data_IF_998209412602
#
_entry.id   IF_998209412602
#
_cell.length_a   1.000
_cell.length_b   1.000
_cell.length_c   1.000
_cell.angle_alpha   90.00
_cell.angle_beta   90.00
_cell.angle_gamma   90.00
#
_symmetry.space_group_name_H-M   'P 1'
#
loop_
_entity.id
_entity.type
_entity.pdbx_description
1 polymer ?
#
# COMPACT_ATOMS: atom_id res chain seq x y z
N UNK A 1 -26.51 -31.78 -12.07
CA UNK A 1 -26.91 -30.71 -12.68
C UNK A 1 -25.57 -29.63 -12.57
N UNK A 2 -25.17 -29.30 -14.11
CA UNK A 2 -24.07 -28.50 -14.43
C UNK A 2 -24.46 -26.76 -13.42
N UNK A 3 -23.07 -26.34 -13.10
CA UNK A 3 -23.38 -24.92 -12.33
C UNK A 3 -22.33 -24.08 -13.36
N UNK A 4 -23.18 -24.10 -14.51
CA UNK A 4 -22.27 -22.79 -15.60
C UNK A 4 -21.21 -21.90 -15.05
N UNK A 5 -20.12 -21.83 -14.61
CA UNK A 5 -19.32 -21.06 -14.86
C UNK A 5 -18.90 -20.15 -15.83
N UNK A 6 -19.39 -18.84 -16.01
CA UNK A 6 -19.26 -18.11 -16.66
C UNK A 6 -17.78 -17.64 -16.54
N UNK A 7 -16.47 -17.92 -17.22
CA UNK A 7 -15.33 -16.84 -17.00
C UNK A 7 -15.52 -15.07 -17.34
N UNK A 8 -15.52 -14.37 -16.39
CA UNK A 8 -15.32 -13.40 -16.19
C UNK A 8 -13.67 -13.31 -16.73
N UNK A 9 -14.15 -12.54 -18.03
CA UNK A 9 -12.85 -11.75 -18.94
C UNK A 9 -12.07 -11.00 -18.04
N UNK A 10 -10.72 -11.10 -17.79
CA UNK A 10 -10.05 -9.69 -17.19
C UNK A 10 -10.26 -8.52 -17.51
N UNK A 11 -11.04 -7.35 -16.94
CA UNK A 11 -11.46 -6.03 -17.27
C UNK A 11 -10.45 -5.25 -17.85
N UNK A 12 -10.55 -4.95 -19.08
CA UNK A 12 -9.62 -3.91 -19.69
C UNK A 12 -9.72 -2.92 -18.75
N UNK A 13 -8.44 -2.77 -18.50
CA UNK A 13 -8.13 -1.56 -17.07
C UNK A 13 -8.90 -0.21 -17.88
N UNK A 14 -9.49 0.54 -16.41
CA UNK A 14 -10.24 1.85 -16.64
C UNK A 14 -8.75 2.50 -16.78
N UNK A 15 -8.88 3.72 -17.43
CA UNK A 15 -8.28 5.01 -16.86
C UNK A 15 -8.09 4.58 -15.42
N UNK A 16 -6.91 4.74 -14.67
CA UNK A 16 -6.56 5.33 -13.78
C UNK A 16 -6.04 6.50 -13.59
N UNK A 17 -7.06 7.36 -12.89
CA UNK A 17 -7.13 9.03 -12.53
C UNK A 17 -6.69 8.79 -11.23
N UNK A 18 -5.16 8.46 -11.07
CA UNK A 18 -4.36 8.59 -9.86
C UNK A 18 -5.23 9.91 -8.94
N UNK A 19 -5.66 9.38 -7.77
CA UNK A 19 -5.95 10.88 -6.81
C UNK A 19 -4.65 10.23 -6.20
N UNK A 20 -3.71 11.20 -6.13
CA UNK A 20 -2.06 10.92 -5.93
C UNK A 20 -1.87 11.82 -4.81
N UNK A 21 -1.99 11.05 -3.40
CA UNK A 21 -1.41 10.93 -2.41
C UNK A 21 -0.26 12.83 -2.45
N UNK A 22 -0.65 13.50 -1.67
CA UNK A 22 0.21 14.73 -1.63
C UNK A 22 1.41 14.79 -2.26
N UNK A 23 2.03 13.18 -1.78
CA UNK A 23 4.02 12.82 -1.94
C UNK A 23 3.68 11.85 -3.39
N UNK A 24 2.30 11.83 -3.96
CA UNK A 24 2.32 11.41 -5.25
C UNK A 24 1.87 12.32 -6.22
N UNK A 25 1.42 13.57 -5.77
CA UNK A 25 1.35 14.33 -6.72
C UNK A 25 1.89 15.62 -7.14
N UNK A 26 3.28 15.37 -7.17
CA UNK A 26 4.55 16.04 -7.64
C UNK A 26 4.66 15.51 -8.62
N UNK A 27 4.50 15.62 -10.39
CA UNK A 27 4.83 15.37 -11.06
C UNK A 27 4.87 14.03 -12.02
N UNK A 28 3.20 13.84 -12.54
CA UNK A 28 3.33 12.86 -13.24
C UNK A 28 2.79 13.78 -14.86
N UNK A 29 3.72 14.43 -15.17
CA UNK A 29 4.30 15.54 -16.72
C UNK A 29 4.40 14.64 -17.53
N UNK A 30 3.88 14.42 -18.60
CA UNK A 30 4.77 14.13 -19.82
C UNK A 30 6.08 14.47 -19.89
N UNK A 31 6.93 13.83 -19.76
CA UNK A 31 8.29 14.82 -20.35
C UNK A 31 8.41 15.51 -21.49
N UNK A 32 7.69 16.90 -20.90
CA UNK A 32 8.05 18.29 -21.84
C UNK A 32 9.14 18.37 -22.27
N UNK A 33 9.44 18.77 -24.02
CA UNK A 33 10.52 19.32 -24.66
C UNK A 33 10.60 20.96 -23.98
N UNK A 34 11.28 21.00 -22.70
CA UNK A 34 12.03 23.09 -22.62
C UNK A 34 12.59 23.41 -23.71
N UNK A 35 12.67 23.05 -24.48
CA UNK A 35 13.37 23.87 -26.17
C UNK A 35 14.66 24.18 -25.33
N UNK A 36 15.40 24.02 -24.48
CA UNK A 36 16.50 25.05 -23.86
C UNK A 36 17.43 24.26 -23.75
N UNK A 37 19.07 24.22 -23.57
CA UNK A 37 20.22 23.97 -23.42
C UNK A 37 20.11 22.99 -21.66
N UNK A 38 20.14 22.04 -21.69
CA UNK A 38 20.38 20.79 -20.31
C UNK A 38 18.99 20.41 -19.96
N UNK A 39 17.97 20.65 -21.69
CA UNK A 39 16.53 19.36 -21.20
C UNK A 39 16.60 18.70 -22.45
N UNK A 40 15.86 18.04 -22.31
CA UNK A 40 15.26 16.46 -23.59
C UNK A 40 15.02 16.99 -24.73
N UNK A 41 15.82 16.79 -25.94
CA UNK A 41 15.40 17.25 -27.33
C UNK A 41 14.60 16.08 -27.83
N UNK A 42 14.02 16.58 -28.72
CA UNK A 42 13.12 15.48 -29.36
C UNK A 42 13.98 14.13 -29.83
N UNK A 43 15.50 14.31 -30.66
CA UNK A 43 16.31 13.13 -30.60
C UNK A 43 16.53 12.11 -29.70
N UNK A 44 16.31 12.97 -28.39
CA UNK A 44 16.66 11.87 -27.20
C UNK A 44 14.98 11.33 -26.79
N UNK A 45 14.05 12.09 -27.07
CA UNK A 45 12.62 11.55 -26.52
C UNK A 45 12.49 10.05 -27.62
N UNK A 46 12.97 10.32 -28.76
CA UNK A 46 12.53 9.29 -29.56
C UNK A 46 13.71 8.42 -30.18
N UNK A 47 14.95 7.81 -29.43
CA UNK A 47 15.51 7.25 -29.56
C UNK A 47 15.37 6.21 -28.19
N UNK A 48 15.33 5.26 -28.47
CA UNK A 48 15.37 3.75 -27.48
C UNK A 48 16.76 3.52 -26.85
N UNK A 49 17.86 3.94 -27.83
CA UNK A 49 19.24 4.43 -27.17
C UNK A 49 20.28 5.09 -27.21
N UNK A 50 20.89 5.62 -26.16
CA UNK A 50 21.53 7.20 -26.01
C UNK A 50 23.00 6.57 -26.44
N UNK A 51 23.49 7.60 -27.24
CA UNK A 51 24.92 8.22 -26.59
C UNK A 51 25.67 8.93 -25.90
N UNK A 52 26.61 8.92 -25.31
CA UNK A 52 27.05 9.87 -24.56
C UNK A 52 27.35 11.24 -25.41
N UNK A 53 27.62 11.54 -26.57
CA UNK A 53 27.19 12.35 -27.27
C UNK A 53 25.90 13.06 -27.57
N UNK A 54 24.84 12.44 -27.91
CA UNK A 54 23.75 13.09 -27.37
C UNK A 54 23.21 13.79 -26.25
N UNK A 55 23.63 12.91 -25.32
CA UNK A 55 23.42 13.61 -23.98
C UNK A 55 24.05 14.88 -24.16
N UNK A 56 26.07 15.10 -24.57
CA UNK A 56 26.68 16.07 -24.29
C UNK A 56 25.96 17.75 -25.29
N UNK A 57 25.63 16.51 -26.26
CA UNK A 57 24.79 17.81 -27.35
C UNK A 57 23.53 18.39 -26.81
N UNK A 58 22.55 17.95 -26.07
CA UNK A 58 21.41 18.71 -25.36
C UNK A 58 22.36 19.36 -23.97
N UNK A 59 23.16 19.47 -23.19
CA UNK A 59 23.71 19.95 -22.66
C UNK A 59 23.58 19.55 -21.31
N UNK A 60 22.98 18.08 -21.31
CA UNK A 60 22.48 17.42 -19.93
C UNK A 60 23.81 17.55 -19.21
N UNK A 61 24.31 17.75 -17.82
CA UNK A 61 24.97 17.47 -17.00
C UNK A 61 25.02 15.70 -16.64
N UNK A 62 25.99 15.06 -16.49
CA UNK A 62 26.33 13.76 -16.44
C UNK A 62 26.97 13.13 -14.97
N UNK A 63 26.52 12.35 -13.89
CA UNK A 63 26.96 12.00 -12.73
C UNK A 63 27.36 11.11 -13.16
N UNK A 64 28.79 10.17 -13.01
CA UNK A 64 28.90 8.64 -12.98
C UNK A 64 28.82 7.84 -11.78
N UNK A 65 28.05 7.12 -11.67
CA UNK A 65 27.82 6.15 -10.91
C UNK A 65 27.32 4.71 -10.72
N UNK A 66 28.01 3.84 -10.00
CA UNK A 66 28.23 2.06 -10.74
C UNK A 66 26.65 1.69 -10.71
N UNK A 67 25.62 2.19 -9.44
CA UNK A 67 24.06 1.94 -9.10
C UNK A 67 23.40 2.71 -8.96
N UNK A 68 22.59 2.73 -9.46
CA UNK A 68 21.09 3.79 -9.47
C UNK A 68 20.36 2.74 -8.57
N UNK A 69 19.04 3.17 -7.84
CA UNK A 69 18.15 2.65 -7.74
C UNK A 69 16.95 4.25 -8.23
N UNK A 70 15.44 3.78 -8.49
CA UNK A 70 14.90 4.50 -9.05
C UNK A 70 13.64 4.35 -7.86
N UNK A 71 13.22 5.46 -7.33
CA UNK A 71 11.91 5.38 -6.41
C UNK A 71 13.17 5.19 -4.92
N UNK A 72 12.39 6.00 -3.87
CA UNK A 72 13.05 6.27 -2.33
C UNK A 72 12.36 5.60 -1.64
N UNK A 73 11.56 4.57 -1.76
CA UNK A 73 10.52 4.10 -0.89
C UNK A 73 11.48 2.35 -0.37
N UNK A 74 10.64 1.44 0.57
CA UNK A 74 11.09 0.37 1.46
C UNK A 74 11.91 -0.70 0.06
N UNK A 75 11.13 -0.87 -1.11
CA UNK A 75 12.07 -1.74 -2.24
C UNK A 75 13.87 -0.95 -2.17
N UNK A 76 13.68 0.55 -2.73
CA UNK A 76 15.21 0.32 -2.94
C UNK A 76 15.88 0.76 -1.37
N UNK A 77 14.91 0.88 -0.50
CA UNK A 77 15.87 0.72 1.00
C UNK A 77 16.57 -0.43 0.72
N UNK A 78 15.70 -1.35 1.04
CA UNK A 78 16.22 -2.82 1.43
C UNK A 78 17.53 -3.02 0.24
N UNK A 79 16.94 -2.93 -0.69
CA UNK A 79 18.14 -3.40 -1.67
C UNK A 79 19.81 -2.58 -1.37
N UNK A 80 19.45 -1.12 -1.10
CA UNK A 80 20.39 -0.17 -0.53
C UNK A 80 21.17 -0.62 0.62
N UNK A 81 20.28 -1.57 1.56
CA UNK A 81 20.55 -2.25 2.90
C UNK A 81 21.77 -3.23 2.82
N UNK A 82 21.63 -4.17 1.48
CA UNK A 82 22.12 -5.31 1.30
C UNK A 82 23.22 -5.45 0.75
N UNK A 83 23.22 -3.79 -0.18
CA UNK A 83 24.43 -3.21 -0.97
C UNK A 83 25.96 -2.91 0.19
N UNK A 84 25.37 -2.23 1.48
CA UNK A 84 25.81 -1.73 2.44
C UNK A 84 26.42 -2.61 3.23
N UNK A 85 25.48 -3.78 3.40
CA UNK A 85 26.44 -4.90 4.04
C UNK A 85 27.23 -5.68 3.74
N UNK A 86 26.99 -5.74 2.35
CA UNK A 86 27.91 -6.28 1.22
C UNK A 86 28.98 -6.00 1.43
N UNK A 87 29.73 -4.59 2.29
CA UNK A 87 30.68 -3.50 1.67
C UNK A 87 30.16 -2.57 0.65
N UNK A 88 29.54 -2.27 -0.13
CA UNK A 88 29.57 -1.50 -1.33
C UNK A 88 29.66 0.05 -0.17
N UNK A 89 30.50 0.78 -0.65
CA UNK A 89 30.53 2.28 -0.19
C UNK A 89 29.40 2.86 -0.83
N UNK A 90 28.94 4.37 0.00
CA UNK A 90 28.09 5.27 -0.38
C UNK A 90 28.26 5.92 -1.46
N UNK A 91 29.34 6.25 -1.73
CA UNK A 91 29.37 6.91 -3.00
C UNK A 91 29.30 6.16 -4.44
N UNK A 92 29.51 5.07 -4.10
CA UNK A 92 29.20 4.35 -5.39
C UNK A 92 27.47 3.93 -5.98
N UNK A 93 27.01 4.21 -5.27
CA UNK A 93 25.56 4.20 -5.35
C UNK A 93 24.51 5.46 -4.66
N UNK A 94 23.93 5.67 -5.83
CA UNK A 94 22.20 6.50 -5.81
C UNK A 94 21.09 6.43 -5.88
N UNK A 95 20.04 6.65 -4.99
CA UNK A 95 18.86 6.53 -4.45
C UNK A 95 18.01 7.91 -5.03
N UNK A 96 17.31 7.83 -6.60
CA UNK A 96 16.60 8.98 -7.16
C UNK A 96 15.09 9.03 -6.85
N UNK A 97 14.83 9.80 -6.08
CA UNK A 97 13.41 9.74 -5.37
C UNK A 97 12.84 11.22 -4.91
N UNK A 98 11.90 11.62 -5.13
CA UNK A 98 11.40 12.80 -4.50
C UNK A 98 10.60 12.55 -2.96
N UNK A 99 10.92 11.72 -2.08
CA UNK A 99 10.68 11.51 -0.43
C UNK A 99 11.55 11.64 0.27
N UNK A 100 11.51 12.01 1.47
CA UNK A 100 12.24 12.47 2.05
C UNK A 100 13.36 11.26 2.71
N UNK A 101 12.35 10.05 3.10
CA UNK A 101 13.12 9.29 3.97
C UNK A 101 12.43 7.73 3.39
N UNK A 102 12.89 6.85 3.57
CA UNK A 102 12.06 5.18 2.79
C UNK A 102 10.80 5.08 3.45
N UNK A 103 10.48 5.01 4.53
CA UNK A 103 9.23 4.97 4.96
C UNK A 103 8.22 5.88 4.59
N UNK A 104 8.20 7.02 4.24
CA UNK A 104 7.20 8.42 4.31
C UNK A 104 6.18 7.43 3.65
N UNK A 105 5.56 7.01 2.34
CA UNK A 105 4.87 6.43 1.98
C UNK A 105 3.85 5.78 2.78
N UNK A 106 4.69 4.56 2.80
CA UNK A 106 4.46 3.15 4.02
C UNK A 106 3.59 3.91 5.39
N UNK A 107 4.31 5.27 5.52
CA UNK A 107 3.78 5.87 7.08
C UNK A 107 2.42 6.43 6.63
N UNK A 108 2.71 7.17 5.33
CA UNK A 108 1.59 7.92 5.36
C UNK A 108 0.06 7.23 4.84
N UNK A 109 0.19 5.55 4.19
CA UNK A 109 -0.53 5.05 3.96
C UNK A 109 -0.97 4.20 5.12
N UNK A 110 0.07 3.62 6.18
CA UNK A 110 -0.93 3.08 7.19
C UNK A 110 -1.73 4.55 8.05
N UNK A 111 -1.45 5.56 8.55
CA UNK A 111 -2.01 6.80 8.79
C UNK A 111 -3.72 7.40 8.06
N UNK A 112 -3.50 7.05 7.17
CA UNK A 112 -5.02 7.29 6.10
C UNK A 112 -5.47 5.83 6.61
N UNK A 113 -5.04 5.07 6.43
CA UNK A 113 -5.98 3.31 6.42
C UNK A 113 -6.07 3.39 8.40
N UNK A 114 -6.16 4.24 8.79
CA UNK A 114 -6.46 4.53 10.51
C UNK A 114 -5.76 3.05 11.15
N UNK A 115 -4.29 3.20 10.91
CA UNK A 115 -3.37 2.04 11.34
C UNK A 115 -2.92 2.58 12.38
N UNK A 116 -3.04 3.44 13.62
CA UNK A 116 -1.82 4.24 14.61
C UNK A 116 -1.05 3.26 15.01
N UNK A 117 0.05 4.15 15.16
CA UNK A 117 1.43 3.56 15.39
C UNK A 117 1.26 2.51 16.40
N UNK A 118 0.39 2.38 17.81
CA UNK A 118 0.49 1.14 18.81
C UNK A 118 -0.03 -0.16 17.71
N UNK A 119 -0.89 0.24 16.53
CA UNK A 119 -1.68 -1.12 16.13
C UNK A 119 -0.52 -2.00 15.85
N UNK A 120 -0.24 -3.21 16.00
CA UNK A 120 0.29 -4.29 15.28
C UNK A 120 -0.26 -4.40 13.67
N UNK A 121 1.06 -4.13 13.18
CA UNK A 121 1.45 -4.57 11.26
C UNK A 121 2.34 -5.39 11.36
N UNK A 122 1.44 -6.69 10.26
CA UNK A 122 2.74 -7.05 9.44
C UNK A 122 3.58 -6.76 8.34
N UNK A 123 4.97 -6.26 9.26
CA UNK A 123 6.10 -5.93 7.70
C UNK A 123 7.14 -6.58 7.74
N UNK A 124 7.23 -7.26 6.59
CA UNK A 124 8.52 -8.23 6.30
C UNK A 124 9.68 -6.92 5.97
N UNK A 125 9.69 -5.85 6.08
CA UNK A 125 11.15 -4.84 6.13
C UNK A 125 11.60 -4.71 7.85
N UNK A 126 10.80 -5.38 8.63
CA UNK A 126 11.11 -5.64 10.25
C UNK A 126 12.20 -6.97 9.95
N UNK A 127 12.10 -7.49 8.69
CA UNK A 127 13.44 -8.91 8.50
C UNK A 127 14.34 -8.78 7.74
N UNK A 128 15.25 -7.66 8.29
CA UNK A 128 16.72 -7.39 7.94
C UNK A 128 17.67 -8.60 7.80
N UNK A 129 18.27 -7.99 6.80
CA UNK A 129 19.60 -9.72 7.20
C UNK A 129 20.53 -9.44 8.35
N UNK A 130 20.73 -8.07 8.63
CA UNK A 130 21.53 -7.82 10.09
C UNK A 130 20.74 -8.20 11.42
N UNK A 131 19.30 -8.12 11.30
CA UNK A 131 18.46 -8.28 12.53
C UNK A 131 18.60 -10.36 12.30
N UNK A 132 19.64 -10.69 13.07
CA UNK A 132 19.47 -12.36 12.91
C UNK A 132 18.43 -12.85 13.96
N UNK A 133 18.02 -11.75 14.96
CA UNK A 133 16.66 -12.41 15.70
C UNK A 133 15.14 -11.69 15.01
N UNK A 134 15.51 -11.40 13.76
CA UNK A 134 14.13 -10.72 13.17
C UNK A 134 13.02 -10.51 14.24
N UNK A 135 11.88 -11.32 14.43
CA UNK A 135 10.71 -10.53 15.09
C UNK A 135 10.76 -10.74 16.91
N UNK A 136 11.60 -12.12 17.24
CA UNK A 136 12.06 -11.60 18.67
C UNK A 136 12.86 -10.81 19.50
N UNK A 137 13.49 -10.09 18.40
CA UNK A 137 14.22 -8.85 18.77
C UNK A 137 13.19 -7.87 19.07
N UNK A 138 12.01 -7.39 18.27
CA UNK A 138 10.75 -6.57 18.27
C UNK A 138 10.04 -6.88 19.68
N UNK A 139 9.97 -8.18 19.62
CA UNK A 139 9.15 -8.79 21.14
C UNK A 139 9.75 -8.79 22.48
N UNK A 140 11.38 -8.33 22.26
CA UNK A 140 11.72 -8.50 23.48
C UNK A 140 11.86 -7.18 24.10
N UNK A 141 11.85 -6.19 23.09
CA UNK A 141 12.02 -4.77 22.96
C UNK A 141 10.80 -4.38 23.56
N UNK A 142 9.40 -5.19 23.77
CA UNK A 142 7.97 -4.37 23.82
C UNK A 142 7.98 -5.43 25.12
N UNK A 143 8.85 -6.39 25.54
CA UNK A 143 8.28 -6.94 26.70
C UNK A 143 8.81 -5.97 27.90
N UNK A 144 10.28 -5.36 27.52
CA UNK A 144 11.37 -4.73 28.48
C UNK A 144 10.39 -3.29 28.56
N UNK A 145 9.94 -2.88 27.51
CA UNK A 145 8.80 -1.67 27.58
C UNK A 145 8.05 -1.26 27.96
N UNK A 146 6.92 -2.66 28.07
CA UNK A 146 5.80 -2.45 28.78
C UNK A 146 5.70 -3.23 29.63
N UNK A 147 7.26 -4.02 30.43
CA UNK A 147 6.98 -5.04 31.92
C UNK A 147 5.99 -6.15 31.67
N UNK A 148 6.02 -7.00 30.63
CA UNK A 148 4.81 -7.79 30.53
C UNK A 148 6.04 -8.91 29.60
N UNK A 149 5.65 -10.06 30.14
CA UNK A 149 6.17 -11.48 29.61
C UNK A 149 5.62 -11.88 28.19
N UNK A 150 4.39 -11.49 28.13
CA UNK A 150 2.96 -11.40 27.07
C UNK A 150 3.39 -11.65 25.44
N UNK A 151 4.87 -10.75 24.90
CA UNK A 151 5.37 -10.60 23.90
C UNK A 151 6.31 -11.92 23.41
N UNK A 152 6.99 -12.32 24.57
CA UNK A 152 7.85 -13.26 24.41
C UNK A 152 7.50 -14.55 24.87
N UNK A 153 6.27 -14.47 25.35
CA UNK A 153 5.72 -15.93 25.26
C UNK A 153 4.82 -16.20 23.79
N UNK A 154 4.47 -15.20 23.04
CA UNK A 154 3.72 -15.40 21.93
C UNK A 154 5.35 -15.92 20.99
N UNK A 155 6.01 -15.61 20.63
CA UNK A 155 7.55 -16.31 20.49
C UNK A 155 7.26 -17.36 20.59
N UNK A 156 7.55 -18.08 21.89
CA UNK A 156 7.40 -19.37 22.18
C UNK A 156 6.66 -20.47 21.82
N UNK A 157 5.14 -20.04 21.70
CA UNK A 157 4.24 -20.57 21.35
C UNK A 157 3.74 -20.49 19.75
N UNK A 158 4.65 -19.78 19.40
CA UNK A 158 4.34 -19.18 17.92
C UNK A 158 4.27 -21.18 16.94
N UNK A 159 5.59 -21.78 17.42
CA UNK A 159 5.14 -23.14 16.32
C UNK A 159 3.94 -24.13 16.65
N UNK A 160 3.26 -24.06 18.09
CA UNK A 160 2.33 -24.86 18.11
C UNK A 160 0.93 -23.93 17.53
N UNK A 161 0.93 -22.70 17.53
CA UNK A 161 -0.30 -22.02 17.36
C UNK A 161 -0.45 -21.45 16.04
N UNK A 162 0.92 -20.80 15.18
CA UNK A 162 0.65 -20.82 14.18
C UNK A 162 0.40 -19.31 14.19
N UNK A 163 0.15 -18.16 14.98
CA UNK A 163 -0.24 -16.94 15.13
C UNK A 163 0.57 -16.54 16.19
N UNK A 164 1.97 -15.94 15.06
CA UNK A 164 3.32 -15.65 15.69
C UNK A 164 2.95 -13.35 16.08
N UNK A 165 4.27 -13.36 16.92
CA UNK A 165 4.31 -12.02 17.36
C UNK A 165 4.46 -11.28 15.97
N UNK A 166 3.59 -10.37 15.75
CA UNK A 166 3.92 -8.75 15.28
C UNK A 166 4.57 -7.60 15.77
N UNK A 167 5.60 -7.21 15.18
CA UNK A 167 5.47 -5.37 15.57
C UNK A 167 4.76 -4.46 15.45
N UNK A 168 4.69 -3.76 16.31
CA UNK A 168 3.84 -2.16 16.59
C UNK A 168 4.17 -1.59 15.50
N UNK A 169 3.08 -1.36 14.18
CA UNK A 169 3.43 0.18 13.36
C UNK A 169 4.85 0.94 14.06
N UNK A 170 4.67 1.75 14.95
CA UNK A 170 5.72 2.71 15.49
C UNK A 170 7.28 1.91 15.98
N UNK A 171 7.28 1.27 16.63
CA UNK A 171 8.44 0.14 16.59
C UNK A 171 8.98 -0.41 15.00
N UNK A 172 8.01 -0.15 13.85
CA UNK A 172 8.72 -0.89 12.85
C UNK A 172 9.83 0.15 12.11
N UNK A 173 8.52 1.33 12.21
CA UNK A 173 9.27 2.75 11.84
C UNK A 173 10.54 3.17 12.65
N UNK A 174 10.43 3.13 13.28
CA UNK A 174 11.65 3.43 15.12
C UNK A 174 12.57 2.57 14.37
N UNK A 175 12.76 1.44 14.19
CA UNK A 175 13.83 0.35 13.27
C UNK A 175 14.15 0.47 12.07
N UNK A 176 13.59 1.32 11.29
CA UNK A 176 13.46 1.13 9.80
C UNK A 176 14.73 2.85 9.68
N UNK A 177 14.24 3.69 11.04
CA UNK A 177 15.06 5.45 10.83
C UNK A 177 16.51 4.69 11.75
N UNK A 178 16.57 3.84 12.79
CA UNK A 178 17.37 3.97 12.66
C UNK A 178 18.67 3.01 11.89
N UNK A 179 17.97 2.22 11.35
CA UNK A 179 18.85 1.05 9.91
C UNK A 179 18.76 2.28 9.15
N UNK A 180 18.41 3.28 8.42
CA UNK A 180 18.85 4.11 7.55
C UNK A 180 20.05 5.33 7.90
N UNK A 181 20.03 5.79 9.26
CA UNK A 181 21.19 6.32 10.00
C UNK A 181 22.33 4.92 10.13
N UNK A 182 22.36 4.00 9.88
CA UNK A 182 23.43 3.05 10.27
C UNK A 182 23.67 2.90 8.77
N UNK A 183 23.15 3.08 7.44
CA UNK A 183 23.44 2.78 6.39
C UNK A 183 24.09 4.06 5.43
N UNK A 184 23.67 5.34 6.25
CA UNK A 184 24.15 6.22 5.97
C UNK A 184 23.37 6.53 4.32
N UNK A 185 22.39 6.31 4.49
CA UNK A 185 21.00 6.33 3.77
C UNK A 185 20.87 7.82 2.28
N UNK A 186 21.24 8.85 3.78
CA UNK A 186 20.27 10.15 3.28
C UNK A 186 21.93 10.49 2.34
N UNK A 187 22.74 10.27 2.74
CA UNK A 187 24.05 10.02 1.75
C UNK A 187 23.96 9.59 0.50
N UNK A 188 22.99 9.14 0.10
CA UNK A 188 22.63 8.34 -1.13
C UNK A 188 21.89 8.68 -1.92
N UNK A 189 21.07 9.70 -1.49
CA UNK A 189 19.33 9.94 -1.82
C UNK A 189 19.89 11.88 -2.39
N UNK A 190 19.08 11.40 -3.65
CA UNK A 190 19.59 12.86 -4.57
C UNK A 190 17.48 12.78 -4.82
N UNK A 191 17.52 13.91 -4.39
CA UNK A 191 16.21 15.08 -4.55
C UNK A 191 16.14 14.97 -5.89
N UNK A 192 14.09 14.69 -6.25
CA UNK A 192 13.77 14.76 -7.90
C UNK A 192 13.17 14.08 -8.19
N UNK A 193 12.61 14.60 -9.53
CA UNK A 193 12.24 13.26 -10.20
C UNK A 193 12.44 12.94 -11.71
N UNK A 194 12.60 11.48 -11.09
CA UNK A 194 13.08 10.43 -12.65
C UNK A 194 11.88 10.81 -13.53
N UNK A 195 12.31 11.09 -14.76
CA UNK A 195 11.84 11.05 -15.81
C UNK A 195 11.51 9.94 -16.66
N UNK A 196 12.80 9.08 -16.85
CA UNK A 196 13.23 8.26 -17.91
C UNK A 196 14.68 7.63 -17.46
N UNK A 197 14.10 6.42 -17.96
CA UNK A 197 15.29 5.33 -18.14
C UNK A 197 15.63 5.17 -19.43
N UNK A 198 17.01 5.24 -19.71
CA UNK A 198 17.48 4.62 -21.47
C UNK A 198 18.55 3.85 -21.13
N UNK A 199 18.67 2.93 -22.40
CA UNK A 199 19.84 2.01 -22.24
C UNK A 199 20.99 2.82 -23.02
N UNK A 200 22.36 2.91 -22.78
CA UNK A 200 23.49 3.57 -23.34
C UNK A 200 24.14 2.59 -24.06
N UNK A 201 24.30 2.92 -25.48
CA UNK A 201 25.12 2.43 -26.04
C UNK A 201 26.61 2.32 -25.48
N UNK A 202 26.89 0.88 -25.77
CA UNK A 202 28.47 0.53 -25.08
C UNK A 202 27.85 -0.35 -23.76
N UNK A 203 27.06 -0.35 -23.24
CA UNK A 203 26.59 -0.63 -21.87
C UNK A 203 26.37 0.11 -20.51
N UNK A 204 25.07 -0.40 -19.89
CA UNK A 204 24.95 0.83 -19.15
C UNK A 204 23.84 1.07 -19.11
N UNK A 205 23.36 2.42 -18.61
CA UNK A 205 22.15 3.39 -18.31
C UNK A 205 22.09 4.55 -18.13
N UNK A 206 21.43 5.48 -18.76
CA UNK A 206 21.09 6.60 -18.53
C UNK A 206 20.03 7.05 -17.58
N UNK A 207 19.91 7.57 -16.15
CA UNK A 207 18.88 8.22 -15.73
C UNK A 207 18.37 9.34 -14.98
N UNK A 208 17.61 9.82 -16.16
CA UNK A 208 17.18 11.65 -16.23
C UNK A 208 16.54 11.56 -15.23
N UNK A 209 17.13 12.88 -13.86
CA UNK A 209 16.23 13.27 -12.90
C UNK A 209 15.96 14.93 -12.82
N UNK A 210 14.93 15.57 -13.01
CA UNK A 210 14.58 16.93 -12.99
C UNK A 210 14.81 17.03 -11.29
N UNK A 211 15.75 17.81 -10.77
CA UNK A 211 15.74 18.59 -9.51
C UNK A 211 14.83 19.12 -9.21
N UNK A 212 14.44 19.35 -7.81
CA UNK A 212 13.23 20.35 -7.50
C UNK A 212 12.71 21.27 -7.72
N UNK A 213 13.78 21.89 -7.72
CA UNK A 213 13.82 23.70 -8.08
C UNK A 213 14.56 23.96 -9.41
N UNK A 214 14.24 23.39 -10.31
CA UNK A 214 14.99 23.08 -11.90
C UNK A 214 14.29 24.40 -12.35
N UNK A 215 14.52 25.50 -12.57
CA UNK A 215 13.61 26.50 -13.56
C UNK A 215 14.54 27.30 -14.38
N UNK A 216 14.69 27.05 -15.67
CA UNK A 216 13.68 26.15 -16.66
C UNK A 216 14.51 24.63 -16.16
N UNK A 217 13.51 23.47 -16.71
CA UNK A 217 13.62 22.12 -16.41
C UNK A 217 15.05 21.78 -16.74
N UNK A 218 16.15 22.44 -15.68
CA UNK A 218 17.15 21.84 -15.64
C UNK A 218 17.40 20.12 -15.61
N UNK A 219 17.48 19.24 -16.42
CA UNK A 219 17.82 17.79 -15.73
C UNK A 219 19.31 17.47 -15.36
N UNK A 220 19.17 16.34 -14.89
CA UNK A 220 20.54 15.52 -14.77
C UNK A 220 20.26 14.08 -14.66
N UNK A 221 21.67 13.47 -16.02
CA UNK A 221 21.94 12.32 -16.25
C UNK A 221 22.57 11.56 -15.04
N UNK A 222 21.81 10.70 -14.74
CA UNK A 222 23.10 9.55 -13.79
C UNK A 222 23.37 8.42 -15.25
N UNK A 223 24.70 8.35 -15.24
CA UNK A 223 25.15 7.26 -16.10
C UNK A 223 25.99 6.27 -15.23
N UNK A 224 25.47 4.94 -14.99
CA UNK A 224 25.13 3.84 -14.39
C UNK A 224 25.07 2.46 -14.72
N UNK A 225 26.05 1.62 -14.83
CA UNK A 225 25.87 0.01 -14.99
C UNK A 225 24.48 -0.82 -14.92
N UNK A 226 23.97 -0.56 -13.45
CA UNK A 226 22.84 -1.11 -13.08
C UNK A 226 21.90 -0.11 -12.59
N UNK A 227 20.55 -0.43 -12.71
CA UNK A 227 19.59 0.01 -12.32
C UNK A 227 18.62 -0.66 -11.70
N UNK A 228 18.04 -0.17 -10.45
CA UNK A 228 17.04 -1.09 -9.85
C UNK A 228 15.57 -0.21 -9.92
N UNK A 229 14.86 -0.63 -10.25
CA UNK A 229 13.19 0.20 -10.25
C UNK A 229 12.30 -0.31 -9.31
N UNK A 230 12.35 0.73 -8.41
CA UNK A 230 11.51 0.44 -6.91
C UNK A 230 10.44 1.35 -6.66
N UNK A 231 9.70 2.22 -7.99
CA UNK A 231 8.66 3.23 -7.86
C UNK A 231 7.33 2.80 -7.30
N UNK A 232 7.65 1.44 -6.93
CA UNK A 232 5.73 1.32 -5.73
C UNK A 232 4.44 1.35 -6.73
N UNK A 233 3.66 1.63 -5.88
CA UNK A 233 2.34 0.79 -6.27
C UNK A 233 1.98 2.71 -7.25
N UNK A 234 1.24 2.48 -8.83
CA UNK A 234 0.99 3.70 -9.65
C UNK A 234 0.28 4.72 -9.08
N UNK A 235 -0.41 4.12 -8.03
CA UNK A 235 -1.58 5.01 -7.66
C UNK A 235 -2.85 4.69 -6.96
N UNK A 236 -3.54 5.21 -6.63
CA UNK A 236 -4.74 4.31 -5.78
C UNK A 236 -6.18 4.19 -7.22
N UNK A 237 -6.28 3.25 -6.67
CA UNK A 237 -7.18 2.47 -8.15
C UNK A 237 -9.13 2.40 -7.61
N UNK A 238 -9.55 3.58 -7.86
CA UNK A 238 -10.94 3.80 -7.65
C UNK A 238 -11.94 3.12 -8.14
N UNK A 239 -12.93 2.30 -7.98
CA UNK A 239 -13.86 1.46 -8.28
C UNK A 239 -14.79 2.58 -9.89
N UNK A 240 -14.70 1.93 -10.94
CA UNK A 240 -15.26 3.17 -12.03
C UNK A 240 -16.22 3.96 -11.89
N UNK A 241 -17.17 3.26 -10.98
CA UNK A 241 -18.73 3.84 -10.47
C UNK A 241 -18.44 5.63 -9.59
N UNK A 242 -17.40 4.63 -8.31
CA UNK A 242 -17.11 5.95 -7.65
C UNK A 242 -16.37 7.28 -8.15
N UNK A 243 -15.35 6.94 -9.19
CA UNK A 243 -14.83 7.49 -9.84
C UNK A 243 -15.56 8.65 -11.01
N UNK A 244 -16.53 7.90 -11.64
CA UNK A 244 -17.53 8.65 -12.22
C UNK A 244 -18.20 9.65 -11.59
N UNK A 245 -18.55 9.17 -10.19
CA UNK A 245 -19.97 10.34 -9.58
C UNK A 245 -18.65 11.17 -9.28
N UNK A 246 -17.28 11.06 -8.70
CA UNK A 246 -16.37 11.75 -8.15
C UNK A 246 -15.97 13.18 -9.28
N UNK A 247 -16.19 12.52 -10.44
CA UNK A 247 -16.04 13.58 -11.81
C UNK A 247 -16.96 14.32 -11.94
N UNK A 248 -18.10 13.56 -12.21
CA UNK A 248 -19.53 14.20 -13.00
C UNK A 248 -19.92 15.64 -11.70
N UNK A 249 -19.72 15.10 -10.84
CA UNK A 249 -20.74 16.10 -9.23
C UNK A 249 -19.05 17.13 -8.82
N UNK A 250 -17.72 16.92 -9.09
CA UNK A 250 -16.92 17.46 -8.22
C UNK A 250 -17.44 17.44 -7.14
N UNK A 251 -17.11 16.33 -6.40
CA UNK A 251 -17.53 15.52 -5.13
C UNK A 251 -16.44 14.65 -4.93
N UNK A 252 -15.81 15.45 -4.49
CA UNK A 252 -14.07 14.76 -3.10
C UNK A 252 -14.29 14.77 -1.78
N UNK A 253 -15.67 15.24 -1.30
CA UNK A 253 -15.70 15.08 0.07
C UNK A 253 -16.67 13.98 0.34
N UNK A 254 -17.47 13.84 -0.31
CA UNK A 254 -19.09 12.62 0.53
C UNK A 254 -18.24 10.83 -0.21
N UNK A 255 -17.82 11.14 -1.31
CA UNK A 255 -16.83 9.91 -1.81
C UNK A 255 -15.43 9.96 -1.66
N UNK A 256 -14.83 8.93 -0.66
CA UNK A 256 -13.44 8.83 -0.64
C UNK A 256 -12.91 7.46 -0.76
N UNK A 257 -11.41 7.27 -1.16
CA UNK A 257 -10.85 6.07 -0.66
C UNK A 257 -10.00 5.92 0.72
N UNK A 258 -10.34 4.94 1.26
CA UNK A 258 -9.49 4.85 2.51
C UNK A 258 -7.84 5.01 2.43
N UNK A 259 -7.69 5.02 1.34
CA UNK A 259 -6.32 5.55 0.85
C UNK A 259 -5.64 6.46 0.83
N UNK A 260 -6.72 7.55 0.87
CA UNK A 260 -6.68 9.93 0.40
C UNK A 260 -6.51 9.50 2.29
N UNK A 261 -6.60 11.06 2.44
CA UNK A 261 -6.94 11.53 3.51
C UNK A 261 -8.43 12.23 3.73
N UNK A 262 -8.85 11.67 4.75
CA UNK A 262 -10.36 11.50 4.62
C UNK A 262 -10.62 12.14 6.29
N UNK A 263 -9.81 12.13 7.23
CA UNK A 263 -10.34 13.17 8.32
C UNK A 263 -11.32 14.05 8.55
N UNK A 264 -11.78 14.89 7.45
CA UNK A 264 -12.52 15.47 7.66
C UNK A 264 -13.83 14.73 7.75
N UNK A 265 -13.89 13.94 7.25
CA UNK A 265 -15.46 12.69 7.51
C UNK A 265 -15.53 12.33 8.61
N UNK A 266 -14.63 11.98 9.59
CA UNK A 266 -14.72 11.95 10.98
C UNK A 266 -15.11 13.20 11.58
N UNK A 267 -14.31 14.29 11.37
CA UNK A 267 -14.93 15.95 11.63
C UNK A 267 -15.94 16.10 11.43
N UNK A 268 -16.52 16.19 10.37
CA UNK A 268 -17.94 16.51 9.97
C UNK A 268 -19.30 15.59 11.20
N UNK A 269 -18.41 13.91 11.18
CA UNK A 269 -19.67 13.25 11.57
C UNK A 269 -19.64 13.74 13.72
N UNK A 270 -18.65 14.51 13.85
CA UNK A 270 -18.17 15.10 15.60
C UNK A 270 -19.60 15.75 15.44
N UNK A 271 -19.35 17.04 14.28
CA UNK A 271 -20.69 18.25 14.67
C UNK A 271 -22.10 17.84 14.09
N UNK A 272 -22.50 17.17 13.14
CA UNK A 272 -23.41 16.28 12.25
C UNK A 272 -23.59 15.21 12.11
N UNK A 273 -24.90 14.58 12.51
CA UNK A 273 -24.99 13.39 12.44
C UNK A 273 -25.50 12.87 10.90
N UNK A 274 -25.12 11.58 11.03
CA UNK A 274 -25.57 11.22 9.36
C UNK A 274 -25.00 9.49 9.09
N UNK A 275 -25.26 8.91 7.73
CA UNK A 275 -24.88 7.95 7.77
C UNK A 275 -23.54 7.72 6.88
N UNK A 276 -22.75 6.50 7.28
CA UNK A 276 -21.70 6.52 6.68
C UNK A 276 -21.44 5.20 6.05
N UNK A 277 -21.12 4.88 4.65
CA UNK A 277 -21.63 3.92 3.87
C UNK A 277 -19.94 2.87 3.73
N UNK A 278 -19.82 2.06 4.47
CA UNK A 278 -18.20 1.94 4.69
C UNK A 278 -18.36 0.28 3.30
N UNK A 279 -17.36 0.58 1.71
CA UNK A 279 -17.56 -0.23 0.92
C UNK A 279 -15.89 -1.80 1.50
N UNK A 280 -16.27 -2.50 1.00
CA UNK A 280 -15.26 -3.50 1.09
C UNK A 280 -14.89 -4.48 2.44
N UNK A 281 -14.89 -5.74 2.85
CA UNK A 281 -14.22 -6.79 3.49
C UNK A 281 -12.72 -6.90 3.88
N UNK A 282 -12.18 -6.12 3.53
CA UNK A 282 -10.67 -5.73 3.44
C UNK A 282 -10.11 -5.41 5.29
N UNK A 283 -8.90 -6.01 5.45
CA UNK A 283 -8.43 -5.03 6.62
C UNK A 283 -8.62 -3.72 6.86
N UNK A 284 -8.33 -2.71 5.37
CA UNK A 284 -8.35 -1.30 5.92
C UNK A 284 -9.73 -1.03 5.92
N UNK A 285 -11.27 -1.11 5.48
CA UNK A 285 -12.21 -1.17 5.89
C UNK A 285 -12.84 -1.64 7.18
N UNK A 286 -11.93 -2.76 8.11
CA UNK A 286 -11.99 -3.21 9.28
C UNK A 286 -11.94 -2.00 10.19
N UNK A 287 -10.03 -1.32 9.75
CA UNK A 287 -9.75 -0.25 10.61
C UNK A 287 -10.44 1.16 10.51
N UNK A 288 -11.18 1.10 9.49
CA UNK A 288 -12.21 2.84 9.57
C UNK A 288 -13.37 2.55 10.35
N UNK A 289 -13.72 1.23 10.21
CA UNK A 289 -15.09 0.41 10.78
C UNK A 289 -14.36 0.62 12.12
N UNK A 290 -13.09 0.40 12.75
CA UNK A 290 -13.14 -0.05 14.75
C UNK A 290 -12.83 1.82 14.71
N UNK A 291 -12.47 2.86 13.90
CA UNK A 291 -11.96 4.34 14.25
C UNK A 291 -13.77 4.75 14.18
N UNK A 292 -14.28 4.32 13.53
CA UNK A 292 -15.78 4.93 13.58
C UNK A 292 -16.70 4.70 15.19
N UNK A 293 -16.57 3.30 15.39
CA UNK A 293 -16.66 2.87 16.39
C UNK A 293 -16.14 3.47 17.46
N UNK A 294 -14.95 3.37 17.82
CA UNK A 294 -14.07 3.88 18.70
C UNK A 294 -14.71 5.81 18.59
N UNK A 295 -14.67 6.46 17.53
CA UNK A 295 -15.08 7.83 17.70
C UNK A 295 -16.49 7.75 18.55
N UNK A 296 -17.61 7.12 18.16
CA UNK A 296 -18.74 6.64 18.00
C UNK A 296 -19.03 7.09 19.88
N UNK A 297 -18.34 6.08 20.06
CA UNK A 297 -17.98 5.81 21.78
C UNK A 297 -17.60 6.49 22.81
N UNK A 298 -16.41 7.78 22.50
CA UNK A 298 -15.09 8.54 22.97
C UNK A 298 -16.49 9.55 22.93
N UNK A 299 -16.94 10.18 21.79
CA UNK A 299 -17.61 11.30 21.76
C UNK A 299 -19.09 11.46 21.96
N UNK A 300 -19.50 9.97 22.26
CA UNK A 300 -20.88 9.66 22.21
C UNK A 300 -21.85 10.17 21.06
N UNK A 301 -21.04 10.06 19.66
CA UNK A 301 -22.06 10.37 18.62
C UNK A 301 -23.39 9.27 18.14
N UNK A 302 -23.98 9.99 17.55
CA UNK A 302 -25.49 9.53 16.79
C UNK A 302 -25.35 8.92 15.64
N UNK A 303 -24.04 9.02 15.21
CA UNK A 303 -24.19 8.76 13.40
C UNK A 303 -24.38 7.32 13.34
N UNK A 304 -24.65 6.45 12.00
CA UNK A 304 -24.97 5.08 11.58
C UNK A 304 -24.17 4.93 11.02
N UNK A 305 -23.72 3.33 10.59
CA UNK A 305 -22.88 3.01 9.87
C UNK A 305 -23.66 1.52 8.64
N UNK A 306 -23.55 1.77 7.74
CA UNK A 306 -23.93 1.37 6.83
C UNK A 306 -22.67 0.72 6.29
N UNK A 307 -22.44 -0.78 6.08
CA UNK A 307 -21.28 -1.79 6.01
C UNK A 307 -21.78 -2.38 4.82
N UNK A 308 -21.37 -2.52 3.34
CA UNK A 308 -21.81 -2.60 2.24
C UNK A 308 -20.71 -4.15 1.87
N UNK A 309 -20.58 -5.27 2.04
CA UNK A 309 -20.08 -6.49 1.62
C UNK A 309 -20.55 -7.03 0.18
N UNK A 310 -19.98 -6.99 -0.97
CA UNK A 310 -19.45 -7.32 -2.49
C UNK A 310 -19.93 -9.11 -2.03
N UNK A 311 -19.11 -9.69 -1.11
CA UNK A 311 -19.87 -11.55 -0.71
C UNK A 311 -19.41 -11.00 0.67
N UNK A 312 -20.20 -11.73 1.21
CA UNK A 312 -20.66 -11.98 2.95
C UNK A 312 -19.69 -12.78 3.46
N UNK A 313 -19.47 -13.19 4.20
CA UNK A 313 -18.55 -14.39 5.06
C UNK A 313 -19.41 -14.55 6.05
N UNK A 314 -20.55 -15.58 6.56
CA UNK A 314 -21.21 -15.64 7.24
C UNK A 314 -19.92 -16.41 8.20
N UNK A 315 -19.52 -17.25 8.08
CA UNK A 315 -18.68 -18.36 9.11
C UNK A 315 -17.44 -18.77 8.26
N UNK A 316 -17.10 -19.96 8.74
CA UNK A 316 -15.69 -20.71 8.43
C UNK A 316 -15.78 -20.68 7.03
N UNK A 317 -14.27 -20.40 6.29
CA UNK A 317 -14.80 -20.78 5.21
C UNK A 317 -12.95 -21.21 4.82
N UNK A 318 -13.11 -21.65 3.03
CA UNK A 318 -11.58 -22.48 2.66
C UNK A 318 -12.23 -23.85 1.90
N UNK A 319 -11.28 -24.30 1.23
CA UNK A 319 -11.50 -25.44 0.64
C UNK A 319 -11.25 -26.61 0.96
N UNK A 320 -10.50 -26.77 2.24
CA UNK A 320 -10.22 -27.89 2.96
C UNK A 320 -9.93 -28.12 4.26
N UNK A 321 -9.77 -28.64 5.32
CA UNK A 321 -9.62 -28.26 6.43
C UNK A 321 -8.41 -27.71 6.96
N UNK A 322 -7.02 -28.02 5.96
CA UNK A 322 -6.03 -27.21 6.58
C UNK A 322 -5.84 -25.75 6.04
N UNK A 323 -7.01 -25.29 5.57
CA UNK A 323 -6.88 -23.75 4.56
C UNK A 323 -8.47 -23.51 5.33
N UNK A 324 -8.89 -23.78 6.00
CA UNK A 324 -10.40 -23.20 6.96
C UNK A 324 -9.73 -22.49 7.64
N UNK A 325 -10.81 -21.41 7.32
CA UNK A 325 -10.29 -20.15 7.87
C UNK A 325 -11.74 -19.73 9.00
N UNK A 326 -11.31 -18.86 10.12
CA UNK A 326 -12.70 -18.30 10.59
C UNK A 326 -13.53 -17.61 9.81
N UNK A 327 -14.55 -16.94 9.56
CA UNK A 327 -15.35 -16.19 9.05
C UNK A 327 -16.22 -15.90 10.11
N UNK A 328 -17.26 -14.52 9.46
CA UNK A 328 -18.26 -14.11 10.72
C UNK A 328 -18.02 -12.65 10.46
N UNK A 329 -19.83 -11.94 10.51
CA UNK A 329 -19.54 -10.22 10.29
C UNK A 329 -19.42 -10.02 9.19
N UNK A 330 -19.50 -10.93 8.24
CA UNK A 330 -18.91 -10.04 6.51
C UNK A 330 -17.58 -10.30 6.32
N UNK A 331 -16.73 -10.70 7.23
CA UNK A 331 -15.37 -10.74 7.46
C UNK A 331 -14.47 -11.95 7.74
N UNK A 332 -13.60 -12.24 6.35
CA UNK A 332 -12.72 -13.51 6.22
C UNK A 332 -11.71 -12.97 7.23
N UNK A 333 -11.65 -13.81 8.56
CA UNK A 333 -10.69 -13.65 9.53
C UNK A 333 -9.25 -14.73 9.48
N UNK A 334 -8.54 -13.73 9.36
CA UNK A 334 -6.89 -14.64 9.27
C UNK A 334 -5.97 -14.27 10.89
N UNK A 335 -5.22 -14.75 11.05
CA UNK A 335 -3.98 -13.99 11.54
C UNK A 335 -3.05 -14.00 10.49
N UNK A 336 -2.00 -12.62 10.89
CA UNK A 336 -1.39 -11.27 9.97
C UNK A 336 -0.52 -12.80 9.42
N UNK A 337 -0.03 -13.95 9.56
CA UNK A 337 0.52 -14.44 9.49
C UNK A 337 0.28 -16.10 7.85
N UNK A 338 -0.96 -16.31 8.14
CA UNK A 338 -1.46 -16.62 6.78
C UNK A 338 -1.95 -15.85 5.67
N UNK A 339 -0.97 -16.73 4.69
CA UNK A 339 -0.55 -17.68 4.45
C UNK A 339 1.15 -17.86 4.59
N UNK A 340 2.09 -17.38 5.38
CA UNK A 340 3.40 -17.82 5.61
C UNK A 340 4.01 -18.49 5.07
N UNK A 341 3.05 -20.03 5.22
CA UNK A 341 3.74 -21.02 4.11
C UNK A 341 4.11 -20.44 2.89
N UNK A 342 3.29 -19.93 2.40
CA UNK A 342 3.39 -19.45 0.96
C UNK A 342 5.30 -18.78 0.76
N UNK A 343 5.28 -17.69 2.08
CA UNK A 343 6.97 -17.49 1.53
C UNK A 343 7.76 -18.31 2.72
N UNK A 344 7.32 -19.53 2.77
CA UNK A 344 8.10 -20.25 3.52
C UNK A 344 7.65 -21.97 3.76
N UNK A 345 8.54 -22.81 3.60
CA UNK A 345 8.01 -24.02 4.03
C UNK A 345 7.42 -24.94 2.85
N UNK A 346 6.46 -25.73 2.47
CA UNK A 346 6.35 -26.73 1.97
C UNK A 346 5.12 -25.92 0.78
N UNK A 347 4.63 -24.99 1.40
CA UNK A 347 3.19 -23.83 0.31
C UNK A 347 4.21 -23.09 -0.70
N UNK A 348 5.65 -22.59 -0.11
CA UNK A 348 6.21 -21.83 -0.96
C UNK A 348 7.03 -22.77 -2.04
N UNK A 349 7.05 -24.04 -1.72
CA UNK A 349 7.64 -25.31 -3.02
C UNK A 349 6.96 -25.54 -3.49
N UNK A 350 5.43 -25.50 -2.95
CA UNK A 350 4.18 -26.18 -4.42
C UNK A 350 4.27 -25.05 -5.31
N UNK A 351 3.99 -23.69 -4.89
CA UNK A 351 4.08 -22.29 -5.67
C UNK A 351 5.07 -22.13 -6.43
N UNK A 352 6.46 -22.20 -5.87
CA UNK A 352 7.15 -22.53 -7.15
C UNK A 352 7.85 -23.64 -8.75
N UNK A 353 6.99 -24.55 -8.26
CA UNK A 353 6.70 -25.64 -9.14
C UNK A 353 5.20 -25.27 -9.81
N UNK A 354 4.47 -24.36 -9.94
CA UNK A 354 3.31 -24.22 -10.19
C UNK A 354 3.65 -22.69 -11.14
N UNK A 355 3.36 -23.20 -12.71
CA UNK A 355 3.75 -21.67 -13.64
C UNK A 355 1.86 -21.31 -13.80
N UNK A 356 2.12 -20.09 -14.61
CA UNK A 356 0.80 -19.62 -14.97
C UNK A 356 -0.84 -19.66 -14.20
N UNK A 357 -1.77 -19.87 -15.15
CA UNK A 357 -3.44 -20.05 -14.74
C UNK A 357 -3.14 -21.13 -13.47
N UNK A 358 -2.18 -22.41 -13.40
CA UNK A 358 -1.89 -23.25 -12.12
C UNK A 358 -1.72 -22.25 -10.69
N UNK A 359 -0.82 -21.62 -10.64
CA UNK A 359 -0.42 -20.61 -9.87
C UNK A 359 -1.21 -19.60 -9.43
N UNK A 360 -2.06 -18.88 -10.52
CA UNK A 360 -2.76 -17.82 -10.09
C UNK A 360 -4.30 -18.44 -9.57
N UNK A 361 -4.56 -19.57 -9.86
CA UNK A 361 -6.06 -20.73 -9.32
C UNK A 361 -5.95 -20.72 -7.80
N UNK A 362 -4.33 -21.81 -7.65
CA UNK A 362 -3.63 -21.68 -6.25
C UNK A 362 -4.00 -20.63 -5.46
N UNK A 363 -3.55 -19.61 -5.93
CA UNK A 363 -3.35 -17.84 -5.52
C UNK A 363 -4.66 -18.01 -4.92
N UNK A 364 -5.81 -17.93 -5.59
CA UNK A 364 -7.16 -17.76 -5.26
C UNK A 364 -7.76 -18.31 -4.42
N UNK A 365 -7.52 -19.71 -4.55
CA UNK A 365 -7.87 -20.52 -3.39
C UNK A 365 -7.47 -20.20 -2.01
N UNK A 366 -5.80 -19.34 -1.71
CA UNK A 366 -5.14 -19.50 -0.38
C UNK A 366 -5.95 -17.61 -0.19
N UNK A 367 -6.76 -17.39 -1.04
CA UNK A 367 -7.19 -16.04 -0.59
C UNK A 367 -6.45 -15.15 -0.28
N UNK A 368 -7.09 -13.43 -0.49
CA UNK A 368 -6.74 -11.96 -0.45
C UNK A 368 -6.09 -12.23 1.23
N UNK A 369 -5.86 -10.46 1.66
CA UNK A 369 -5.32 -10.56 2.94
C UNK A 369 -6.60 -10.02 3.54
N UNK A 370 -6.86 -10.61 5.25
CA UNK A 370 -8.11 -10.84 5.57
C UNK A 370 -7.66 -9.96 6.31
N UNK A 371 -8.77 -9.35 7.41
CA UNK A 371 -8.38 -8.39 8.64
C UNK A 371 -8.60 -9.99 9.99
N UNK A 372 -7.31 -9.29 11.34
CA UNK A 372 -7.56 -10.35 11.93
C UNK A 372 -8.68 -10.34 13.22
N UNK A 373 -8.86 -11.69 13.80
CA UNK A 373 -9.87 -11.59 14.49
C UNK A 373 -9.66 -10.42 16.08
N UNK A 374 -10.33 -9.71 16.67
CA UNK A 374 -10.48 -9.03 17.57
C UNK A 374 -11.50 -8.48 18.56
N UNK A 375 -11.31 -9.55 19.79
CA UNK A 375 -12.32 -9.67 20.70
C UNK A 375 -13.33 -8.18 20.77
N UNK A 376 -12.43 -7.44 21.20
CA UNK A 376 -13.37 -5.68 21.57
C UNK A 376 -14.23 -5.44 20.03
N UNK A 377 -13.46 -5.43 19.18
CA UNK A 377 -14.19 -5.42 17.88
C UNK A 377 -15.35 -5.74 17.24
N UNK A 378 -15.10 -7.26 17.96
CA UNK A 378 -16.20 -8.34 17.67
C UNK A 378 -17.64 -7.49 18.51
N UNK A 379 -17.28 -7.31 20.10
CA UNK A 379 -18.26 -7.28 20.85
C UNK A 379 -19.01 -5.60 20.54
N UNK A 380 -18.06 -4.87 20.07
CA UNK A 380 -18.31 -3.20 19.26
C UNK A 380 -19.60 -3.19 17.69
N UNK A 381 -19.46 -4.93 17.54
CA UNK A 381 -20.08 -5.10 16.27
C UNK A 381 -21.78 -5.41 16.15
N UNK A 382 -21.40 -6.51 17.41
CA UNK A 382 -22.77 -6.92 17.92
C UNK A 382 -23.48 -6.21 18.59
N UNK A 383 -22.68 -5.28 18.93
CA UNK A 383 -23.70 -4.13 20.34
C UNK A 383 -24.40 -3.00 19.03
N UNK A 384 -23.23 -2.78 18.27
CA UNK A 384 -23.82 -1.91 17.22
C UNK A 384 -25.29 -2.33 16.24
N UNK A 385 -24.96 -3.63 15.97
CA UNK A 385 -26.67 -4.12 15.35
C UNK A 385 -27.50 -4.26 16.85
N UNK A 386 -27.41 -4.55 17.55
CA UNK A 386 -28.17 -5.24 18.84
C UNK A 386 -29.16 -3.39 18.98
N UNK A 387 -28.05 -2.38 18.59
CA UNK A 387 -28.94 -1.20 19.06
C UNK A 387 -29.27 0.01 17.41
N UNK A 388 -28.93 -1.08 16.32
CA UNK A 388 -29.70 -0.58 15.43
C UNK A 388 -28.25 0.56 14.44
N UNK A 389 -27.36 1.11 15.17
CA UNK A 389 -26.93 1.98 14.92
C UNK A 389 -25.70 1.40 13.31
N UNK A 390 -25.26 -0.05 13.63
CA UNK A 390 -24.53 -0.39 13.03
C UNK A 390 -25.24 -1.90 11.86
N UNK A 391 -25.18 -1.30 10.51
CA UNK A 391 -26.25 -2.52 9.55
C UNK A 391 -24.99 -3.01 8.59
N UNK A 392 -25.14 -4.01 8.15
CA UNK A 392 -24.64 -4.78 6.88
C UNK A 392 -25.40 -5.38 5.97
N UNK A 393 -24.78 -5.16 4.89
CA UNK A 393 -25.73 -5.44 3.60
C UNK A 393 -24.43 -6.36 2.76
N UNK A 394 -25.21 -7.40 1.64
CA UNK A 394 -24.57 -7.74 0.60
C UNK A 394 -24.76 -7.70 -0.72
N UNK A 395 -24.10 -6.62 -1.59
CA UNK A 395 -24.60 -6.15 -2.80
C UNK A 395 -23.37 -5.46 -3.28
N UNK A 396 -23.70 -5.08 -4.42
CA UNK A 396 -22.88 -3.87 -5.45
C UNK A 396 -24.05 -2.43 -5.30
N UNK A 397 -23.15 -1.34 -5.78
CA UNK A 397 -23.67 0.23 -6.21
C UNK A 397 -23.51 -0.06 -7.40
N UNK A 398 -24.86 0.12 -7.64
CA UNK A 398 -24.74 0.23 -9.06
C UNK A 398 -24.80 2.01 -10.09
N UNK A 399 -25.41 2.71 -8.85
CA UNK A 399 -25.64 4.07 -9.15
C UNK A 399 -25.48 4.80 -8.07
N UNK A 400 -25.20 5.84 -8.21
CA UNK A 400 -24.99 7.66 -7.23
C UNK A 400 -25.71 8.75 -7.69
N UNK A 401 -25.67 8.96 -6.72
CA UNK A 401 -26.70 10.40 -7.33
C UNK A 401 -26.69 11.33 -5.96
N UNK A 402 -26.33 12.70 -6.32
CA UNK A 402 -26.31 13.84 -5.27
C UNK A 402 -28.30 14.20 -5.28
N UNK A 403 -28.78 14.05 -4.23
CA UNK A 403 -30.34 14.75 -3.80
C UNK A 403 -30.20 15.93 -3.44
N UNK A 404 -31.26 16.86 -3.90
CA UNK A 404 -31.68 18.18 -3.70
C UNK A 404 -30.90 18.55 -2.49
N UNK A 405 -30.79 18.10 -1.26
CA UNK A 405 -30.56 18.61 0.15
C UNK A 405 -28.94 17.94 -0.12
N UNK A 406 -28.53 17.94 -0.72
CA UNK A 406 -27.03 17.79 -1.15
C UNK A 406 -26.04 16.11 -0.62
N UNK A 407 -27.35 15.48 -0.13
CA UNK A 407 -27.17 14.04 0.28
C UNK A 407 -26.93 13.14 -0.71
N UNK A 408 -25.89 12.37 -0.97
CA UNK A 408 -25.63 11.14 -1.52
C UNK A 408 -26.27 9.97 -1.39
N UNK A 409 -26.93 9.75 -2.46
CA UNK A 409 -27.56 8.53 -2.30
C UNK A 409 -26.95 7.44 -3.13
N UNK A 410 -26.54 6.06 -2.71
CA UNK A 410 -25.76 5.01 -3.18
C UNK A 410 -27.31 3.93 -3.55
N UNK A 411 -27.43 3.77 -5.03
CA UNK A 411 -28.48 2.93 -5.17
C UNK A 411 -27.37 1.33 -5.12
N UNK A 412 -28.27 0.66 -4.28
CA UNK A 412 -27.55 -1.29 -4.13
C UNK A 412 -27.96 -2.07 -4.53
N UNK A 413 -27.64 -3.03 -5.88
CA UNK A 413 -28.19 -4.08 -5.66
C UNK A 413 -27.79 -5.39 -4.90
N UNK A 414 -28.85 -6.04 -4.77
CA UNK A 414 -29.06 -6.85 -3.71
C UNK A 414 -29.16 -8.07 -3.98
N UNK A 415 -28.59 -9.27 -3.41
CA UNK A 415 -29.38 -10.92 -3.85
C UNK A 415 -30.51 -10.67 -4.00
N UNK A 416 -31.82 -9.97 -3.55
CA UNK A 416 -32.74 -9.91 -3.46
C UNK A 416 -33.58 -9.02 -4.29
N UNK A 417 -32.74 -8.40 -5.08
CA UNK A 417 -33.27 -6.98 -5.91
C UNK A 417 -32.67 -5.80 -5.42
N UNK A 418 -32.83 -4.72 -6.27
CA UNK A 418 -32.57 -3.71 -5.70
C UNK A 418 -33.13 -2.73 -4.51
#
# INVERSE_FOLDING_TARGET
>A
MATDGSAEQPDEAAPTIAARSPIQQAGGGAPGTGGGRGDLTQDLLTSALWTDAMVAAAGIPVVDVPFVTVGGGIGSFVTVDYLRIAGVPTDRMRVLSDIDFPWQTYEYLTRVSQIPRPERIRSDSASRPDNIWGFPSYALAEAMRNKTLAPLRQVLVEPIWADYYTPRAGMVFEGLERESKRISYSDMLVKGQVRMIRRRQGGGYFTILTPPDAKPARRVAFRSQFVHIAVGYPGLKFLPELQAFRTENQDFHHVVSAYEDHEHVYDRLRVKPGVVLIRGGGIVSSRVLARLMDDRAKYNLSFEIVHLFRTYVSGPHGPNAWMRRKGGNGFAYQGFNYPKSVWGGQLKAKMRRLEGEQRATEYKLMGGTNTPWRRRWQQQMNQGRAQGWYRVMAGTVEQMKVRDDGMVISMVKTSQGP
#
